data_IF_000185674580
#
_entry.id   IF_000185674580
#
_cell.length_a   1.000
_cell.length_b   1.000
_cell.length_c   1.000
_cell.angle_alpha   90.00
_cell.angle_beta   90.00
_cell.angle_gamma   90.00
#
_symmetry.space_group_name_H-M   'P 1'
#
loop_
_entity.id
_entity.type
_entity.pdbx_description
1 polymer ?
#
# COMPACT_ATOMS: atom_id res chain seq x y z
N UNK A 1 32.29 16.43 5.85
CA UNK A 1 33.25 17.59 5.30
C UNK A 1 33.43 16.91 3.89
N UNK A 2 33.70 17.65 3.13
CA UNK A 2 33.61 17.71 1.79
C UNK A 2 35.07 17.90 0.82
N UNK A 3 35.72 16.65 0.29
CA UNK A 3 37.12 17.04 -0.39
C UNK A 3 37.26 16.73 -1.79
N UNK A 4 36.26 16.72 -2.38
CA UNK A 4 36.26 16.45 -3.76
C UNK A 4 34.88 17.23 -4.35
N UNK A 5 34.47 17.73 -5.79
CA UNK A 5 33.43 18.55 -6.74
C UNK A 5 32.61 17.24 -6.88
N UNK A 6 32.96 16.16 -6.69
CA UNK A 6 32.00 14.96 -6.81
C UNK A 6 31.89 14.48 -5.52
N UNK A 7 31.77 14.64 -4.56
CA UNK A 7 31.31 14.47 -3.12
C UNK A 7 30.40 15.64 -3.40
N UNK A 8 30.94 16.99 -3.05
CA UNK A 8 30.18 17.54 -3.38
C UNK A 8 28.72 17.85 -3.89
N UNK A 9 28.97 17.43 -5.49
CA UNK A 9 27.90 16.93 -5.80
C UNK A 9 26.79 16.33 -5.55
N UNK A 10 27.44 14.78 -5.22
CA UNK A 10 26.73 13.60 -4.74
C UNK A 10 25.82 14.08 -3.29
N UNK A 11 26.73 14.60 -1.94
CA UNK A 11 25.94 16.01 -0.81
C UNK A 11 25.03 16.89 -1.61
N UNK A 12 25.11 17.59 -2.78
CA UNK A 12 24.11 18.11 -2.78
C UNK A 12 22.74 17.80 -3.64
N UNK A 13 22.59 16.59 -4.58
CA UNK A 13 21.97 15.79 -4.82
C UNK A 13 20.72 15.15 -3.70
N UNK A 14 21.95 14.38 -2.69
CA UNK A 14 21.14 13.85 -1.22
C UNK A 14 21.05 15.03 -0.60
N UNK A 15 20.97 16.33 -0.70
CA UNK A 15 20.51 17.38 0.42
C UNK A 15 19.38 18.16 0.00
N UNK A 16 19.43 18.41 -1.30
CA UNK A 16 18.30 18.83 -2.11
C UNK A 16 17.26 18.23 -1.51
N UNK A 17 17.11 17.12 -1.77
CA UNK A 17 15.72 16.50 -1.40
C UNK A 17 15.13 16.57 -0.14
N UNK A 18 15.52 17.06 0.79
CA UNK A 18 15.67 17.42 2.25
C UNK A 18 15.11 18.94 2.17
N UNK A 19 16.26 19.58 1.89
CA UNK A 19 16.68 21.32 2.27
C UNK A 19 15.67 21.62 1.07
N UNK A 20 15.62 21.58 -0.14
CA UNK A 20 15.03 22.30 -1.38
C UNK A 20 16.12 22.83 -2.17
N UNK A 21 16.20 23.35 -3.24
CA UNK A 21 17.07 23.73 -4.10
C UNK A 21 17.83 24.99 -3.98
N UNK A 22 17.11 26.40 -3.37
CA UNK A 22 17.42 27.62 -2.88
C UNK A 22 17.99 27.39 -1.30
N UNK A 23 17.76 26.39 -0.59
CA UNK A 23 18.31 26.24 0.65
C UNK A 23 19.88 26.77 1.11
N UNK A 24 20.05 27.88 1.84
CA UNK A 24 21.12 28.89 2.01
C UNK A 24 22.29 27.55 2.26
N UNK A 25 23.49 27.35 2.12
CA UNK A 25 24.30 26.50 2.47
C UNK A 25 25.98 27.59 2.71
N UNK A 26 25.98 27.32 3.89
CA UNK A 26 27.83 28.29 3.89
C UNK A 26 29.01 27.32 3.71
N UNK A 27 29.39 27.36 3.11
CA UNK A 27 30.81 26.70 3.19
C UNK A 27 31.86 27.13 3.54
N UNK A 28 32.41 26.44 3.91
CA UNK A 28 33.64 26.67 4.71
C UNK A 28 35.00 26.13 4.33
N UNK A 29 36.44 27.02 4.06
CA UNK A 29 37.65 26.42 3.64
C UNK A 29 38.71 26.41 4.53
N UNK A 30 39.46 25.61 5.25
CA UNK A 30 40.45 25.85 6.03
C UNK A 30 40.10 26.56 7.51
N UNK A 31 38.69 26.60 8.09
CA UNK A 31 38.42 27.15 9.73
C UNK A 31 39.38 27.08 10.49
N UNK A 32 39.67 27.67 11.20
CA UNK A 32 40.62 28.10 12.57
C UNK A 32 42.36 27.79 11.70
N UNK A 33 42.61 28.24 10.16
CA UNK A 33 43.52 28.26 9.84
C UNK A 33 43.85 29.69 9.43
N UNK A 34 44.99 30.62 9.96
CA UNK A 34 44.49 31.95 9.41
C UNK A 34 45.61 32.24 8.18
N UNK A 35 45.37 32.54 7.25
CA UNK A 35 45.08 32.95 6.03
C UNK A 35 44.75 31.65 4.63
N UNK A 36 43.77 30.84 5.50
CA UNK A 36 43.48 30.15 4.44
C UNK A 36 42.10 29.80 4.08
N UNK A 37 41.49 30.90 5.34
CA UNK A 37 40.15 30.67 5.39
C UNK A 37 39.28 31.21 4.55
N UNK A 38 38.45 30.78 3.93
CA UNK A 38 37.08 30.98 2.66
C UNK A 38 35.74 30.55 3.50
N UNK A 39 35.47 31.59 3.24
CA UNK A 39 33.50 31.74 3.76
C UNK A 39 33.01 32.40 2.64
N UNK A 40 31.50 31.26 2.10
CA UNK A 40 31.17 31.53 1.13
C UNK A 40 29.31 31.23 1.15
N UNK A 41 28.22 31.79 1.54
CA UNK A 41 27.07 31.02 1.75
C UNK A 41 26.73 31.33 0.44
N UNK A 42 26.14 29.85 -0.12
CA UNK A 42 25.70 29.90 -1.53
C UNK A 42 24.17 29.12 -1.36
N UNK A 43 23.22 28.70 -2.47
CA UNK A 43 22.22 28.26 -2.45
C UNK A 43 23.05 26.95 -2.81
N UNK A 44 22.12 25.79 -2.31
CA UNK A 44 22.54 24.49 -2.10
C UNK A 44 22.55 23.38 -3.39
N UNK A 45 22.18 24.16 -4.44
CA UNK A 45 22.59 23.66 -6.00
C UNK A 45 23.68 24.26 -6.75
N UNK A 46 23.99 25.22 -6.15
CA UNK A 46 25.73 25.88 -6.74
C UNK A 46 26.62 25.21 -5.93
N UNK A 47 26.54 24.81 -4.33
CA UNK A 47 27.90 24.33 -4.06
C UNK A 47 29.20 23.24 -4.79
N UNK A 48 28.57 22.93 -5.72
CA UNK A 48 29.36 21.80 -6.29
C UNK A 48 30.28 22.59 -7.44
N UNK A 49 29.88 24.15 -7.94
CA UNK A 49 30.14 25.28 -8.55
C UNK A 49 31.57 26.05 -7.84
N UNK A 50 31.31 25.48 -6.44
CA UNK A 50 32.80 26.34 -6.08
C UNK A 50 34.02 25.57 -6.42
N UNK A 51 34.94 26.55 -7.05
CA UNK A 51 36.21 26.13 -7.73
C UNK A 51 37.03 25.42 -6.21
N UNK A 52 37.34 26.19 -4.73
CA UNK A 52 38.05 25.96 -4.18
C UNK A 52 37.66 25.06 -3.81
N UNK A 53 36.97 24.05 -3.50
CA UNK A 53 36.41 23.18 -2.66
C UNK A 53 37.48 21.73 -2.61
N UNK A 54 38.38 21.28 -1.71
CA UNK A 54 38.95 20.58 -1.25
C UNK A 54 38.90 19.91 -0.07
N UNK A 55 39.79 19.27 0.45
CA UNK A 55 40.22 18.07 1.60
C UNK A 55 39.82 19.14 3.08
N UNK A 56 40.26 20.52 3.09
CA UNK A 56 39.72 21.49 3.56
C UNK A 56 38.38 21.53 4.36
N UNK A 57 37.62 21.31 3.25
CA UNK A 57 36.11 21.89 2.74
C UNK A 57 34.94 21.58 3.84
N UNK A 58 34.18 22.10 4.35
CA UNK A 58 33.01 21.97 5.06
C UNK A 58 31.73 22.69 4.98
N UNK A 59 30.47 21.72 4.95
CA UNK A 59 29.77 22.15 4.41
C UNK A 59 28.76 22.89 5.98
N UNK A 60 28.44 24.08 6.09
CA UNK A 60 27.39 24.21 6.95
C UNK A 60 25.75 24.51 6.90
N UNK A 61 24.86 23.99 7.21
CA UNK A 61 23.54 24.06 6.60
C UNK A 61 22.97 24.85 7.89
N UNK A 62 22.31 25.51 7.47
CA UNK A 62 21.46 26.33 8.61
C UNK A 62 19.72 25.24 8.64
N UNK A 63 19.36 25.48 10.31
CA UNK A 63 18.08 24.71 10.45
C UNK A 63 17.22 24.70 9.31
N UNK A 64 16.63 23.89 8.51
CA UNK A 64 15.41 24.68 7.12
C UNK A 64 15.25 22.98 6.68
N UNK A 65 14.35 23.17 5.99
CA UNK A 65 14.33 22.00 5.11
C UNK A 65 12.98 21.92 5.12
N UNK A 66 12.73 20.76 4.13
CA UNK A 66 11.20 20.04 4.21
C UNK A 66 10.84 19.15 6.25
N UNK A 67 10.05 19.89 6.59
CA UNK A 67 9.51 19.49 7.60
C UNK A 67 8.33 18.42 7.91
N UNK A 68 7.88 17.98 6.85
CA UNK A 68 6.68 17.55 6.34
C UNK A 68 6.10 16.89 7.39
N UNK A 69 6.69 16.16 7.93
CA UNK A 69 5.60 14.64 9.01
C UNK A 69 5.80 15.73 10.26
N UNK A 70 6.56 16.11 10.93
CA UNK A 70 7.01 17.12 12.24
C UNK A 70 6.50 18.40 11.83
N UNK A 71 5.88 18.98 10.61
CA UNK A 71 4.21 19.88 10.47
C UNK A 71 3.33 19.12 10.66
N UNK A 72 3.08 18.55 9.89
CA UNK A 72 1.64 17.62 10.38
C UNK A 72 1.45 16.81 11.77
N UNK A 73 2.37 16.90 12.50
CA UNK A 73 2.22 16.58 14.12
C UNK A 73 1.83 17.95 14.53
N UNK A 74 2.91 18.87 14.15
CA UNK A 74 2.43 20.00 14.50
C UNK A 74 0.74 20.84 14.46
N UNK A 75 0.38 20.69 13.30
CA UNK A 75 -0.64 20.90 12.79
C UNK A 75 -1.95 19.94 13.54
N UNK A 76 -1.43 18.57 13.86
CA UNK A 76 -2.64 17.98 14.35
C UNK A 76 -2.89 18.36 15.84
N UNK A 77 -1.79 18.37 16.91
CA UNK A 77 -1.83 18.99 18.09
C UNK A 77 -2.59 20.42 18.38
N UNK A 78 -2.23 21.09 17.18
CA UNK A 78 -3.15 22.32 17.07
C UNK A 78 -4.69 22.41 16.67
N UNK A 79 -4.71 21.35 16.15
CA UNK A 79 -6.20 21.10 15.85
C UNK A 79 -6.80 20.34 16.66
N UNK A 80 -6.52 19.49 17.82
CA UNK A 80 -7.15 18.89 19.16
C UNK A 80 -7.03 19.82 20.56
N UNK A 81 -5.63 20.99 20.44
CA UNK A 81 -5.87 21.82 21.99
C UNK A 81 -7.20 22.71 21.66
N UNK A 82 -7.12 23.44 23.00
CA UNK A 82 -8.09 24.61 23.21
C UNK A 82 -7.63 25.46 21.89
N UNK A 83 -8.82 25.79 21.80
CA UNK A 83 -9.30 27.46 20.58
C UNK A 83 -8.99 26.32 19.54
N UNK A 84 -8.80 25.21 19.07
CA UNK A 84 -8.41 24.28 17.85
C UNK A 84 -10.21 24.08 17.06
N UNK A 85 -9.72 22.83 16.16
CA UNK A 85 -10.91 22.40 15.60
C UNK A 85 -12.03 21.75 16.55
N UNK A 86 -13.10 21.91 16.59
CA UNK A 86 -13.87 21.18 17.65
C UNK A 86 -13.96 19.71 16.91
N UNK A 87 -14.37 19.48 15.83
CA UNK A 87 -14.32 18.64 15.38
C UNK A 87 -13.09 17.21 15.52
N UNK A 88 -11.72 17.73 15.22
CA UNK A 88 -11.43 17.47 15.51
C UNK A 88 -10.62 16.51 16.63
N UNK A 89 -11.39 17.87 17.32
CA UNK A 89 -11.07 17.37 19.07
C UNK A 89 -11.79 16.11 19.40
N UNK A 90 -13.15 16.15 19.38
CA UNK A 90 -13.77 15.42 19.59
C UNK A 90 -13.99 13.70 18.84
N UNK A 91 -13.02 13.33 18.02
CA UNK A 91 -12.74 12.08 17.43
C UNK A 91 -11.91 11.15 18.34
N UNK A 92 -12.45 10.43 18.96
CA UNK A 92 -11.24 8.87 18.84
C UNK A 92 -11.22 7.71 17.88
N UNK A 93 -10.23 7.21 18.42
CA UNK A 93 -10.05 5.65 17.96
C UNK A 93 -11.05 5.03 17.10
N UNK A 94 -12.25 5.21 17.82
CA UNK A 94 -13.14 4.25 17.14
C UNK A 94 -14.00 4.77 15.71
N UNK A 95 -14.07 6.15 16.77
CA UNK A 95 -14.60 6.88 15.35
C UNK A 95 -13.62 7.07 14.22
N UNK A 96 -12.64 7.17 13.81
CA UNK A 96 -11.87 7.64 13.13
C UNK A 96 -11.37 5.99 12.35
N UNK A 97 -12.06 4.95 12.93
CA UNK A 97 -11.70 3.61 12.05
C UNK A 97 -12.26 3.40 10.58
N UNK A 98 -13.29 3.96 10.31
CA UNK A 98 -13.60 3.99 9.03
C UNK A 98 -12.64 4.99 8.03
N UNK A 99 -12.43 6.22 8.28
CA UNK A 99 -11.79 7.09 7.37
C UNK A 99 -10.33 6.55 7.08
N UNK A 100 -9.32 5.21 8.41
CA UNK A 100 -8.59 4.65 8.09
C UNK A 100 -8.79 3.65 6.80
N UNK A 101 -10.13 3.07 6.58
CA UNK A 101 -10.05 2.08 5.87
C UNK A 101 -10.34 2.84 4.64
N UNK A 102 -11.27 3.55 4.50
CA UNK A 102 -11.80 4.65 3.06
C UNK A 102 -10.07 5.30 2.78
N UNK A 103 -9.38 5.49 3.33
CA UNK A 103 -8.24 6.69 2.94
C UNK A 103 -6.99 4.61 2.45
N UNK A 104 -7.24 3.98 2.63
CA UNK A 104 -6.55 2.87 2.46
C UNK A 104 -7.01 2.42 0.96
N UNK A 105 -8.56 2.39 1.39
CA UNK A 105 -9.09 2.02 -0.35
C UNK A 105 -8.77 2.75 -1.46
N UNK A 106 -8.79 4.59 -1.02
CA UNK A 106 -8.36 5.33 -2.18
C UNK A 106 -7.17 5.28 -3.00
N UNK A 107 -5.91 5.08 -1.87
CA UNK A 107 -4.51 4.41 -2.29
C UNK A 107 -4.41 3.01 -3.05
N UNK A 108 -5.59 2.12 -3.11
CA UNK A 108 -5.46 1.29 -3.90
C UNK A 108 -6.13 1.37 -5.35
N UNK A 109 -7.35 2.56 -5.05
CA UNK A 109 -7.70 3.21 -6.87
C UNK A 109 -6.93 3.73 -7.29
N UNK A 110 -6.06 4.66 -6.69
CA UNK A 110 -5.26 5.17 -7.37
C UNK A 110 -3.63 4.68 -7.89
N UNK A 111 -3.43 3.36 -7.34
CA UNK A 111 -2.60 2.63 -7.72
C UNK A 111 -3.51 1.81 -9.01
N UNK A 112 -4.29 1.51 -8.85
CA UNK A 112 -5.23 0.72 -9.59
C UNK A 112 -5.02 1.63 -11.03
N UNK A 113 -6.09 3.31 -10.92
CA UNK A 113 -5.46 4.00 -11.78
C UNK A 113 -4.17 3.98 -12.42
N UNK A 114 -2.99 4.20 -11.86
CA UNK A 114 -1.81 4.12 -12.16
C UNK A 114 -1.48 5.63 -12.22
N UNK A 115 -2.35 7.01 -11.17
CA UNK A 115 -2.53 8.29 -10.95
C UNK A 115 -1.37 8.47 -9.88
N UNK A 116 -0.39 9.17 -10.54
CA UNK A 116 0.52 9.50 -9.21
C UNK A 116 0.23 10.47 -8.14
N UNK A 117 -0.76 11.59 -8.84
CA UNK A 117 -0.87 12.64 -8.39
C UNK A 117 -2.26 12.49 -7.34
N UNK A 118 -3.44 11.86 -7.23
CA UNK A 118 -4.17 10.67 -6.61
C UNK A 118 -2.90 9.88 -5.27
N UNK A 119 -2.44 9.38 -5.88
CA UNK A 119 -1.43 8.73 -5.30
C UNK A 119 -0.29 9.26 -3.91
N UNK A 120 -0.37 10.43 -4.55
CA UNK A 120 0.49 11.24 -3.00
C UNK A 120 -0.55 11.77 -2.47
N UNK A 121 -1.81 11.99 -3.05
CA UNK A 121 -2.57 12.74 -1.87
C UNK A 121 -3.38 11.81 -1.40
N UNK A 122 -3.75 10.90 -1.26
CA UNK A 122 -4.50 9.64 -0.31
C UNK A 122 -3.05 8.72 0.52
N UNK A 123 -1.45 8.87 -0.13
CA UNK A 123 -0.78 8.77 0.61
C UNK A 123 -0.23 9.80 1.80
N UNK A 124 -0.80 10.89 1.59
CA UNK A 124 -0.99 11.96 2.84
C UNK A 124 -2.04 11.62 3.63
N UNK A 125 -3.49 11.78 3.19
CA UNK A 125 -4.54 11.13 3.86
C UNK A 125 -4.54 9.67 4.80
N UNK A 126 -3.91 8.90 4.26
CA UNK A 126 -3.57 7.78 4.72
C UNK A 126 -2.20 8.41 6.07
N UNK A 127 -1.71 8.63 5.68
CA UNK A 127 -0.39 9.41 7.01
C UNK A 127 -1.38 9.88 8.05
N UNK A 128 -1.86 11.10 7.41
CA UNK A 128 -2.98 12.10 8.61
C UNK A 128 -3.15 11.23 9.15
N UNK A 129 -4.42 9.73 9.04
CA UNK A 129 -4.69 8.91 10.06
C UNK A 129 -3.59 8.07 10.82
N UNK A 130 -2.26 7.81 10.45
CA UNK A 130 -1.17 7.71 11.54
C UNK A 130 -1.02 8.27 12.51
N UNK A 131 -1.04 9.77 11.87
CA UNK A 131 -0.63 11.07 12.93
C UNK A 131 -1.77 11.12 13.68
N UNK A 132 -3.12 11.37 14.14
CA UNK A 132 -4.25 11.41 14.18
C UNK A 132 -4.51 10.36 15.22
N UNK A 133 -4.41 9.10 15.09
CA UNK A 133 -3.76 7.69 16.21
C UNK A 133 -2.91 8.12 17.23
N UNK A 134 -2.07 8.31 16.45
CA UNK A 134 -0.94 9.04 17.21
C UNK A 134 -0.94 10.18 18.33
N UNK A 135 -1.67 10.97 17.84
CA UNK A 135 -1.83 12.28 19.17
C UNK A 135 -2.44 12.09 20.45
N UNK A 136 -4.09 11.26 19.65
CA UNK A 136 -4.97 10.36 20.46
C UNK A 136 -4.29 9.48 21.33
N UNK A 137 -3.20 8.90 21.16
CA UNK A 137 -3.09 7.86 22.13
C UNK A 137 -1.59 8.73 23.29
N UNK A 138 -0.98 9.89 22.42
CA UNK A 138 0.15 10.36 23.32
C UNK A 138 -0.74 11.19 24.18
N UNK A 139 -1.94 12.03 23.94
CA UNK A 139 -2.75 12.70 24.94
C UNK A 139 -3.35 11.71 26.34
N UNK A 140 -3.25 10.63 25.76
CA UNK A 140 -3.34 9.47 27.08
C UNK A 140 -2.17 9.05 27.78
N UNK A 141 -1.31 9.66 27.46
CA UNK A 141 0.17 8.90 27.58
C UNK A 141 0.70 7.45 26.89
N UNK A 142 -0.17 6.93 26.52
CA UNK A 142 0.15 5.84 25.74
C UNK A 142 1.54 5.43 24.84
N UNK A 143 1.33 6.31 23.95
CA UNK A 143 2.37 5.99 23.17
C UNK A 143 2.39 7.37 21.62
N UNK A 144 3.67 7.63 20.92
CA UNK A 144 3.04 8.86 20.19
C UNK A 144 4.20 8.36 18.76
N UNK A 145 4.03 9.34 18.42
CA UNK A 145 4.30 8.93 16.85
C UNK A 145 5.64 9.21 16.57
N UNK A 146 6.57 9.32 17.55
CA UNK A 146 8.25 8.82 17.36
C UNK A 146 8.06 7.29 17.77
N UNK A 147 7.51 6.96 18.91
CA UNK A 147 7.35 5.54 19.57
C UNK A 147 6.92 4.26 18.17
N UNK A 148 6.11 4.74 17.28
CA UNK A 148 5.52 4.73 16.43
C UNK A 148 6.23 4.52 15.17
N UNK A 149 7.31 5.07 14.90
CA UNK A 149 8.17 5.19 13.93
C UNK A 149 9.10 3.94 14.12
N UNK A 150 9.66 4.57 15.47
CA UNK A 150 10.96 3.75 16.27
C UNK A 150 10.26 2.07 16.10
N UNK A 151 9.52 1.87 16.84
CA UNK A 151 8.55 0.38 16.82
C UNK A 151 8.75 -0.37 15.53
N UNK A 152 8.33 0.28 13.95
CA UNK A 152 8.48 0.03 12.75
C UNK A 152 9.68 -0.29 12.21
N UNK A 153 10.43 0.59 12.48
CA UNK A 153 11.75 0.81 12.18
C UNK A 153 12.45 -0.81 12.75
N UNK A 154 12.66 -0.74 13.91
CA UNK A 154 13.23 -1.78 14.78
C UNK A 154 12.78 -3.58 14.31
N UNK A 155 11.52 -3.56 14.01
CA UNK A 155 10.52 -4.21 13.35
C UNK A 155 11.08 -4.67 11.67
N UNK A 156 11.96 -3.56 11.37
CA UNK A 156 12.18 -3.56 9.91
C UNK A 156 13.87 -4.39 9.75
N UNK A 157 14.31 -3.63 10.44
CA UNK A 157 15.88 -4.19 10.86
C UNK A 157 15.76 -5.51 11.22
N UNK A 158 15.62 -6.28 12.16
CA UNK A 158 15.11 -7.80 12.33
C UNK A 158 14.86 -8.27 11.59
N UNK A 159 13.52 -8.30 10.63
CA UNK A 159 13.27 -8.80 9.74
C UNK A 159 14.14 -8.39 8.45
N UNK A 160 15.45 -7.79 8.46
CA UNK A 160 15.93 -7.73 7.11
C UNK A 160 17.52 -7.88 7.96
N UNK A 161 18.19 -8.98 8.41
CA UNK A 161 19.56 -9.08 8.74
C UNK A 161 20.33 -9.67 7.79
N UNK A 162 20.21 -9.67 6.20
CA UNK A 162 21.03 -10.04 5.09
C UNK A 162 21.29 -8.35 5.01
N UNK A 163 20.53 -7.02 5.10
CA UNK A 163 20.57 -5.52 4.58
C UNK A 163 21.26 -5.23 5.73
N UNK A 164 20.97 -5.20 7.01
CA UNK A 164 21.41 -4.59 7.86
C UNK A 164 21.90 -5.19 9.13
N UNK A 165 22.69 -6.62 8.96
CA UNK A 165 23.69 -7.71 10.00
C UNK A 165 24.51 -8.16 8.53
N UNK A 166 24.92 -9.21 9.28
CA UNK A 166 25.87 -10.22 8.44
C UNK A 166 25.29 -11.32 7.57
N UNK A 167 23.82 -11.66 7.73
CA UNK A 167 23.38 -12.42 6.93
C UNK A 167 23.83 -12.81 5.37
N UNK A 168 24.02 -13.79 4.84
CA UNK A 168 23.78 -14.27 3.36
C UNK A 168 22.59 -13.64 2.47
N UNK A 169 22.95 -13.01 1.51
CA UNK A 169 21.70 -12.60 0.88
C UNK A 169 20.89 -13.85 0.06
N UNK A 170 19.73 -13.59 0.84
CA UNK A 170 18.55 -14.97 0.13
C UNK A 170 18.36 -14.21 -0.97
N UNK A 171 17.68 -15.01 -1.90
CA UNK A 171 16.22 -14.72 -3.08
C UNK A 171 15.51 -14.14 -2.75
N UNK A 172 14.76 -13.97 -3.48
CA UNK A 172 13.26 -13.27 -3.56
C UNK A 172 11.87 -14.36 -2.51
N UNK A 173 12.18 -15.59 -2.95
CA UNK A 173 11.16 -16.67 -2.35
C UNK A 173 11.93 -16.95 -1.18
N UNK A 174 13.35 -17.57 -0.71
CA UNK A 174 13.43 -17.46 1.05
C UNK A 174 13.13 -16.47 1.76
N UNK A 175 13.57 -14.77 0.98
CA UNK A 175 12.87 -14.12 1.70
C UNK A 175 11.52 -13.74 2.45
N UNK A 176 11.25 -14.02 1.06
CA UNK A 176 9.59 -14.12 1.83
C UNK A 176 8.84 -15.21 2.51
N UNK A 177 9.61 -16.30 2.41
CA UNK A 177 9.32 -17.73 2.93
C UNK A 177 9.88 -17.06 5.02
N UNK A 178 11.01 -16.46 5.16
CA UNK A 178 11.86 -16.19 6.05
C UNK A 178 10.74 -15.19 6.69
N UNK A 179 10.53 -14.01 6.10
CA UNK A 179 9.63 -13.30 6.70
C UNK A 179 8.23 -13.16 7.20
N UNK A 180 7.47 -14.34 6.21
CA UNK A 180 6.44 -14.99 7.09
C UNK A 180 6.87 -15.91 8.68
N UNK A 181 7.93 -16.70 8.19
CA UNK A 181 8.43 -17.45 9.45
C UNK A 181 8.01 -16.57 10.89
N UNK A 182 9.11 -15.09 10.83
CA UNK A 182 9.42 -14.06 11.62
C UNK A 182 8.07 -13.59 12.07
N UNK A 183 6.96 -13.26 10.96
CA UNK A 183 6.36 -12.82 11.48
C UNK A 183 4.84 -13.94 12.22
N UNK A 184 5.10 -15.22 12.03
CA UNK A 184 4.11 -16.24 12.92
C UNK A 184 4.82 -16.24 14.05
N UNK A 185 6.26 -15.94 14.55
CA UNK A 185 7.27 -16.02 15.87
C UNK A 185 6.70 -14.80 16.90
N UNK A 186 5.90 -13.53 16.00
CA UNK A 186 6.20 -12.48 16.76
C UNK A 186 4.10 -12.22 17.35
N UNK A 187 3.49 -13.08 16.84
CA UNK A 187 2.13 -13.10 17.12
C UNK A 187 1.66 -13.96 18.15
N UNK A 188 2.19 -13.17 20.02
CA UNK A 188 1.61 -13.93 21.17
C UNK A 188 0.05 -13.18 21.14
N UNK A 189 -0.37 -13.49 20.02
CA UNK A 189 -2.36 -13.31 19.71
C UNK A 189 -3.12 -14.25 19.28
N UNK A 190 -3.50 -15.29 20.81
CA UNK A 190 -4.38 -16.49 20.52
C UNK A 190 -3.72 -17.46 20.56
N UNK A 191 -4.39 -18.66 21.34
CA UNK A 191 -4.01 -20.14 21.08
C UNK A 191 -4.70 -21.06 19.67
N UNK A 192 -3.89 -21.48 18.92
CA UNK A 192 -4.55 -21.79 17.50
C UNK A 192 -3.96 -21.49 16.36
N UNK A 193 -3.91 -22.66 15.20
CA UNK A 193 -2.84 -22.29 14.26
C UNK A 193 -3.68 -20.88 13.41
N UNK A 194 -5.15 -20.70 13.81
CA UNK A 194 -5.44 -19.75 13.25
C UNK A 194 -5.49 -18.32 13.39
N UNK A 195 -4.79 -18.37 14.62
CA UNK A 195 -5.41 -17.13 15.89
C UNK A 195 -4.56 -16.15 15.29
N UNK A 196 -4.95 -15.13 15.24
CA UNK A 196 -4.39 -13.57 15.02
C UNK A 196 -4.90 -12.94 13.42
N UNK A 197 -5.68 -13.14 12.73
CA UNK A 197 -5.70 -13.07 11.49
C UNK A 197 -7.08 -11.56 11.72
N UNK A 198 -6.71 -10.41 11.00
CA UNK A 198 -7.85 -9.39 11.70
C UNK A 198 -9.04 -9.71 11.53
N UNK A 199 -9.88 -9.41 12.57
CA UNK A 199 -11.22 -9.05 12.17
C UNK A 199 -11.84 -8.12 11.58
N UNK A 200 -11.10 -7.16 11.53
CA UNK A 200 -11.31 -6.04 10.01
C UNK A 200 -10.95 -6.18 8.71
N UNK A 201 -10.20 -7.23 8.31
CA UNK A 201 -10.06 -7.56 6.95
C UNK A 201 -11.35 -7.46 6.14
N UNK A 202 -10.97 -7.59 4.99
CA UNK A 202 -12.06 -7.34 3.98
C UNK A 202 -12.30 -9.56 4.16
N UNK A 203 -13.64 -9.69 3.64
CA UNK A 203 -14.40 -11.19 3.89
C UNK A 203 -13.42 -12.14 2.98
N UNK A 204 -12.77 -11.99 1.63
CA UNK A 204 -12.14 -12.62 0.93
C UNK A 204 -10.74 -12.79 1.19
N UNK A 205 -10.26 -11.43 1.49
CA UNK A 205 -8.96 -11.88 2.23
C UNK A 205 -8.32 -12.58 3.56
N UNK A 206 -9.50 -12.20 4.05
CA UNK A 206 -9.63 -12.27 5.70
C UNK A 206 -9.74 -14.83 5.79
N UNK A 207 -10.57 -14.72 4.70
CA UNK A 207 -11.16 -16.24 4.22
C UNK A 207 -9.59 -16.82 3.78
N UNK A 208 -8.79 -16.12 2.72
CA UNK A 208 -7.57 -16.18 2.23
C UNK A 208 -6.51 -16.63 3.17
N UNK A 209 -6.45 -15.66 4.09
CA UNK A 209 -5.30 -15.87 5.50
C UNK A 209 -5.61 -17.04 6.05
N UNK A 210 -6.77 -17.18 6.82
CA UNK A 210 -7.18 -18.47 7.28
C UNK A 210 -6.67 -19.89 6.75
N UNK A 211 -7.25 -19.73 5.53
CA UNK A 211 -6.90 -20.76 4.86
C UNK A 211 -5.45 -20.73 3.86
N UNK A 212 -4.86 -20.14 4.13
CA UNK A 212 -3.42 -19.88 4.44
C UNK A 212 -2.52 -20.44 5.32
N UNK A 213 -3.22 -20.32 6.39
CA UNK A 213 -2.60 -20.79 7.84
C UNK A 213 -3.27 -22.28 8.22
N UNK A 214 -4.31 -22.68 7.80
CA UNK A 214 -4.53 -23.83 7.50
C UNK A 214 -3.56 -24.94 7.07
N UNK A 215 -3.04 -24.65 5.52
CA UNK A 215 -2.12 -25.12 4.62
C UNK A 215 -0.85 -25.27 5.36
N UNK A 216 -0.22 -24.01 6.01
CA UNK A 216 0.47 -24.31 7.09
C UNK A 216 0.85 -25.29 7.86
N UNK A 217 0.00 -25.91 8.75
CA UNK A 217 -0.37 -27.31 9.11
C UNK A 217 -0.45 -28.73 8.53
N UNK A 218 -0.71 -28.13 7.74
CA UNK A 218 -0.70 -29.65 6.35
C UNK A 218 -2.33 -29.95 6.29
N UNK A 219 -3.43 -28.89 6.66
CA UNK A 219 -4.62 -29.04 6.33
C UNK A 219 -4.46 -28.79 4.74
N UNK A 220 -4.19 -29.16 3.82
CA UNK A 220 -4.34 -28.86 2.39
C UNK A 220 -4.57 -29.84 1.26
N UNK A 221 -5.04 -29.54 -0.04
CA UNK A 221 -4.79 -30.84 -1.14
C UNK A 221 -3.92 -30.70 -1.53
N UNK A 222 -2.81 -31.63 -2.30
CA UNK A 222 -2.11 -31.89 -3.10
C UNK A 222 -1.90 -30.89 -4.36
N UNK A 223 -2.98 -30.68 -4.42
CA UNK A 223 -2.97 -29.31 -5.99
C UNK A 223 -4.79 -29.46 -6.05
N UNK A 224 -4.45 -28.34 -7.03
CA UNK A 224 -5.58 -26.95 -7.19
C UNK A 224 -7.58 -28.08 -7.82
N UNK A 225 -6.95 -29.44 -7.64
CA UNK A 225 -8.06 -30.66 -8.48
C UNK A 225 -8.95 -30.46 -7.16
N UNK A 226 -8.77 -30.92 -5.98
CA UNK A 226 -8.91 -30.66 -4.99
C UNK A 226 -9.90 -29.95 -4.52
N UNK A 227 -9.54 -28.60 -4.57
CA UNK A 227 -10.21 -27.46 -4.35
C UNK A 227 -11.25 -27.60 -5.27
N UNK A 228 -10.59 -27.35 -6.81
CA UNK A 228 -11.75 -27.76 -7.40
C UNK A 228 -13.19 -28.74 -7.67
N UNK A 229 -12.83 -30.04 -7.01
CA UNK A 229 -14.11 -30.58 -6.98
C UNK A 229 -14.59 -30.31 -5.38
N UNK A 230 -14.20 -29.47 -4.75
CA UNK A 230 -15.02 -29.16 -3.16
C UNK A 230 -15.68 -28.08 -3.91
N UNK A 231 -15.34 -26.96 -4.89
CA UNK A 231 -16.25 -25.77 -5.15
C UNK A 231 -17.69 -26.80 -6.33
N UNK A 232 -17.35 -27.80 -6.66
CA UNK A 232 -18.54 -28.57 -7.17
C UNK A 232 -19.37 -29.17 -6.20
N UNK A 233 -18.70 -29.46 -5.19
CA UNK A 233 -19.71 -30.05 -4.08
C UNK A 233 -20.55 -28.76 -3.35
N UNK A 234 -19.84 -27.58 -2.97
CA UNK A 234 -20.02 -26.07 -2.82
C UNK A 234 -22.05 -25.82 -3.34
N UNK A 235 -21.40 -25.77 -4.93
CA UNK A 235 -22.44 -25.88 -5.81
C UNK A 235 -23.99 -26.17 -5.90
N UNK A 236 -23.35 -27.70 -5.44
CA UNK A 236 -24.42 -28.85 -5.52
C UNK A 236 -25.49 -28.62 -3.94
N UNK A 237 -24.38 -28.82 -2.90
CA UNK A 237 -25.02 -28.31 -1.30
C UNK A 237 -25.66 -26.91 -1.83
N UNK A 238 -25.55 -25.78 -2.72
CA UNK A 238 -26.33 -24.67 -3.00
C UNK A 238 -27.50 -24.56 -3.64
N UNK A 239 -27.57 -25.73 -4.68
CA UNK A 239 -28.81 -26.08 -5.26
C UNK A 239 -29.38 -26.89 -4.25
N UNK A 240 -29.50 -27.60 -3.74
CA UNK A 240 -30.15 -28.20 -2.71
C UNK A 240 -30.66 -27.15 -1.88
N UNK A 241 -30.15 -26.22 -1.11
CA UNK A 241 -30.62 -25.24 -0.29
C UNK A 241 -31.53 -24.36 -0.75
N UNK A 242 -31.14 -24.11 -2.19
CA UNK A 242 -31.94 -22.70 -3.26
C UNK A 242 -33.54 -23.77 -3.45
N UNK A 243 -33.70 -24.81 -3.01
CA UNK A 243 -34.59 -25.54 -3.21
C UNK A 243 -35.64 -25.95 -2.04
N UNK A 244 -34.84 -25.29 -1.03
CA UNK A 244 -36.08 -25.02 0.32
C UNK A 244 -36.39 -23.07 0.36
N UNK A 245 -36.84 -22.94 0.86
CA UNK A 245 -37.73 -21.39 1.65
C UNK A 245 -37.19 -21.30 3.33
N UNK A 246 -35.76 -21.55 2.96
CA UNK A 246 -35.10 -21.50 4.18
C UNK A 246 -33.54 -20.29 4.21
N UNK A 247 -33.54 -18.89 3.79
CA UNK A 247 -33.04 -17.61 3.62
C UNK A 247 -31.45 -18.20 4.87
N UNK A 248 -31.64 -19.09 5.94
CA UNK A 248 -30.21 -19.22 6.97
C UNK A 248 -29.53 -20.30 5.98
N UNK A 249 -30.58 -21.16 5.86
CA UNK A 249 -29.41 -22.19 4.75
C UNK A 249 -29.00 -22.01 3.59
N UNK A 250 -29.56 -20.82 2.89
CA UNK A 250 -28.74 -20.15 1.60
C UNK A 250 -28.24 -19.72 1.39
N UNK A 251 -28.21 -18.96 2.78
CA UNK A 251 -26.90 -17.37 2.78
C UNK A 251 -25.73 -18.40 3.39
N UNK A 252 -25.55 -19.67 4.05
CA UNK A 252 -24.71 -20.37 4.82
C UNK A 252 -23.75 -21.14 3.60
N UNK A 253 -25.03 -21.88 2.42
CA UNK A 253 -23.96 -22.29 1.09
C UNK A 253 -23.06 -21.11 0.30
N UNK A 254 -24.06 -20.02 0.63
CA UNK A 254 -23.14 -18.74 -0.53
C UNK A 254 -21.99 -18.80 0.14
N UNK A 255 -21.95 -18.74 1.72
CA UNK A 255 -20.47 -18.06 2.32
C UNK A 255 -19.44 -19.13 1.72
N UNK A 256 -19.78 -20.80 2.44
CA UNK A 256 -19.28 -22.06 1.72
C UNK A 256 -18.68 -22.05 0.03
N UNK A 257 -19.15 -21.69 -0.33
CA UNK A 257 -19.13 -21.66 -1.98
C UNK A 257 -18.05 -20.19 -2.20
N UNK A 258 -18.23 -19.24 -1.45
CA UNK A 258 -17.76 -17.70 -1.56
C UNK A 258 -16.22 -18.77 -1.26
N UNK A 259 -15.88 -18.96 -0.05
CA UNK A 259 -14.66 -19.86 0.72
C UNK A 259 -14.06 -20.55 -0.43
N UNK A 260 -15.04 -22.16 -1.06
CA UNK A 260 -14.60 -22.59 -1.68
C UNK A 260 -13.85 -21.77 -3.13
N UNK A 261 -14.27 -21.05 -3.55
CA UNK A 261 -13.59 -19.53 -4.98
C UNK A 261 -12.39 -19.39 -4.26
N UNK A 262 -12.42 -18.87 -2.98
CA UNK A 262 -10.83 -18.03 -2.63
C UNK A 262 -9.94 -19.23 -2.16
N UNK A 263 -10.32 -20.54 -2.27
CA UNK A 263 -9.79 -21.70 -1.89
C UNK A 263 -8.86 -21.80 -3.58
N UNK A 264 -9.68 -22.05 -4.22
CA UNK A 264 -9.23 -22.30 -5.72
C UNK A 264 -8.35 -20.74 -5.96
N UNK A 265 -8.43 -19.73 -6.06
CA UNK A 265 -7.87 -18.34 -6.11
C UNK A 265 -6.32 -18.82 -5.14
N UNK A 266 -6.73 -19.11 -4.24
CA UNK A 266 -5.01 -19.35 -3.15
C UNK A 266 -4.06 -20.57 -4.06
N UNK A 267 -4.95 -21.50 -4.51
CA UNK A 267 -3.57 -22.45 -5.36
C UNK A 267 -3.08 -22.04 -6.90
N UNK A 268 -3.85 -20.78 -7.51
CA UNK A 268 -3.44 -20.34 -8.53
C UNK A 268 -2.51 -18.69 -8.19
N UNK A 269 -2.37 -19.06 -6.80
CA UNK A 269 -1.33 -17.42 -6.28
C UNK A 269 -2.60 -16.62 -7.22
N UNK A 270 -3.32 -16.03 -6.92
CA UNK A 270 -4.47 -14.87 -7.12
C UNK A 270 -4.98 -14.25 -5.86
N UNK A 271 -4.90 -12.94 -5.65
CA UNK A 271 -5.74 -12.73 -4.57
C UNK A 271 -7.32 -12.06 -5.44
N UNK A 272 -8.30 -12.83 -4.19
CA UNK A 272 -9.55 -13.13 -4.87
C UNK A 272 -10.07 -11.85 -4.28
N UNK A 273 -9.95 -10.70 -3.14
CA UNK A 273 -10.26 -9.88 -3.06
C UNK A 273 -9.56 -8.78 -4.40
N UNK A 274 -9.14 -8.91 -4.93
CA UNK A 274 -8.23 -7.85 -5.95
C UNK A 274 -8.98 -8.51 -7.68
N UNK A 275 -8.88 -9.91 -7.37
CA UNK A 275 -10.03 -10.49 -8.71
C UNK A 275 -11.22 -10.18 -8.52
N UNK A 276 -12.16 -10.15 -7.18
CA UNK A 276 -13.51 -9.72 -7.28
C UNK A 276 -13.55 -7.93 -7.53
N UNK A 277 -12.57 -7.09 -7.07
CA UNK A 277 -12.68 -5.59 -7.67
C UNK A 277 -12.44 -5.29 -9.18
N UNK A 278 -11.46 -6.06 -10.19
CA UNK A 278 -11.14 -6.13 -11.09
C UNK A 278 -12.68 -6.08 -11.81
N UNK A 279 -13.25 -7.33 -11.34
CA UNK A 279 -14.78 -8.11 -12.01
C UNK A 279 -16.01 -6.99 -12.00
N UNK A 280 -15.92 -6.25 -10.53
CA UNK A 280 -16.58 -5.24 -10.10
C UNK A 280 -16.40 -3.84 -11.40
N UNK A 281 -15.23 -3.99 -11.16
CA UNK A 281 -15.25 -2.40 -12.40
C UNK A 281 -15.15 -2.80 -13.71
N UNK A 282 -15.02 -4.26 -14.76
CA UNK A 282 -15.85 -4.48 -15.09
C UNK A 282 -16.95 -4.44 -16.11
N UNK A 283 -18.13 -4.77 -14.59
CA UNK A 283 -19.46 -5.16 -14.74
C UNK A 283 -19.60 -3.45 -14.59
N UNK A 284 -19.09 -2.55 -13.97
CA UNK A 284 -19.32 -1.22 -14.22
C UNK A 284 -19.03 -0.53 -15.45
N UNK A 285 -18.06 -0.75 -16.00
CA UNK A 285 -17.98 -0.17 -17.61
C UNK A 285 -18.58 -1.20 -18.25
N UNK A 286 -18.99 -2.10 -18.45
CA UNK A 286 -19.82 -2.37 -19.22
C UNK A 286 -21.23 -2.24 -18.97
N UNK A 287 -21.71 -1.79 -18.02
CA UNK A 287 -23.36 -0.94 -17.71
C UNK A 287 -22.96 0.44 -17.80
N UNK A 288 -22.10 1.21 -18.17
CA UNK A 288 -21.85 2.85 -18.49
C UNK A 288 -21.55 2.56 -20.11
N UNK A 289 -21.23 1.39 -21.04
CA UNK A 289 -21.21 1.28 -21.80
C UNK A 289 -23.16 0.86 -22.44
N UNK A 290 -23.79 0.16 -21.63
CA UNK A 290 -24.66 -0.59 -21.93
C UNK A 290 -25.87 0.47 -22.40
N UNK A 291 -25.67 1.89 -20.98
CA UNK A 291 -26.37 2.98 -20.37
C UNK A 291 -26.28 4.03 -22.34
N UNK A 292 -24.93 4.24 -22.51
CA UNK A 292 -24.87 4.77 -23.86
C UNK A 292 -24.86 4.23 -25.02
N UNK A 293 -25.52 2.74 -24.96
CA UNK A 293 -26.07 2.24 -26.48
C UNK A 293 -27.66 1.98 -25.98
N UNK A 294 -28.10 3.17 -24.97
CA UNK A 294 -29.51 2.75 -25.15
C UNK A 294 -29.68 4.15 -25.06
N UNK A 295 -29.27 5.19 -25.04
CA UNK A 295 -29.67 6.90 -25.33
C UNK A 295 -29.53 7.06 -23.86
N UNK A 296 -28.71 6.71 -23.19
CA UNK A 296 -28.56 7.51 -21.69
C UNK A 296 -29.25 6.60 -20.26
N UNK A 297 -30.28 5.99 -20.94
CA UNK A 297 -30.50 5.14 -19.97
C UNK A 297 -31.51 4.20 -20.21
N UNK A 298 -31.12 3.28 -19.45
CA UNK A 298 -31.56 1.37 -19.30
C UNK A 298 -32.79 1.37 -18.71
N UNK A 299 -33.53 2.20 -18.13
CA UNK A 299 -35.55 1.75 -17.64
C UNK A 299 -36.40 1.73 -18.59
N UNK A 300 -37.02 0.99 -17.87
CA UNK A 300 -38.07 0.64 -18.89
C UNK A 300 -37.88 -0.33 -20.19
N UNK A 301 -36.90 -0.77 -20.53
CA UNK A 301 -36.70 -1.77 -21.21
C UNK A 301 -36.23 -3.21 -20.57
N UNK A 302 -37.06 -4.05 -21.54
CA UNK A 302 -37.28 -5.59 -21.68
C UNK A 302 -35.87 -5.75 -21.12
N UNK A 303 -35.91 -7.35 -20.41
CA UNK A 303 -35.07 -7.75 -20.24
C UNK A 303 -34.18 -8.56 -21.63
N UNK A 304 -34.54 -8.80 -22.66
CA UNK A 304 -34.18 -9.30 -23.98
C UNK A 304 -33.56 -8.13 -24.60
N UNK A 305 -33.88 -7.00 -24.44
CA UNK A 305 -33.00 -5.66 -24.89
C UNK A 305 -31.58 -5.09 -24.00
N UNK A 306 -31.55 -6.07 -22.30
CA UNK A 306 -30.85 -5.37 -21.60
C UNK A 306 -29.63 -6.51 -21.78
N UNK A 307 -30.04 -7.92 -22.07
CA UNK A 307 -29.35 -8.77 -22.32
C UNK A 307 -28.50 -8.46 -23.69
N UNK A 308 -29.34 -8.13 -24.54
CA UNK A 308 -28.78 -7.95 -26.37
C UNK A 308 -27.67 -6.54 -25.62
N UNK A 309 -28.17 -5.88 -25.66
CA UNK A 309 -27.11 -5.05 -24.85
C UNK A 309 -26.04 -4.93 -24.16
N UNK A 310 -26.24 -5.56 -23.34
CA UNK A 310 -25.14 -6.17 -22.62
C UNK A 310 -23.86 -7.19 -23.29
N UNK A 311 -24.45 -8.16 -24.11
CA UNK A 311 -24.02 -8.85 -24.84
C UNK A 311 -22.74 -7.58 -25.78
N UNK A 312 -23.63 -6.84 -27.06
CA UNK A 312 -22.91 -5.98 -27.30
C UNK A 312 -21.63 -5.21 -26.21
N UNK A 313 -22.12 -4.69 -24.76
CA UNK A 313 -21.01 -4.17 -23.94
C UNK A 313 -19.77 -4.85 -23.79
N UNK A 314 -20.45 -6.19 -23.84
CA UNK A 314 -19.08 -7.18 -23.12
C UNK A 314 -18.18 -7.50 -24.68
N UNK A 315 -18.66 -7.66 -25.87
CA UNK A 315 -17.90 -7.47 -26.98
C UNK A 315 -17.07 -6.51 -27.15
N UNK A 316 -17.75 -5.14 -27.02
CA UNK A 316 -16.36 -3.40 -27.07
C UNK A 316 -15.38 -3.79 -26.14
N UNK A 317 -15.73 -4.36 -24.72
CA UNK A 317 -14.51 -4.30 -23.76
C UNK A 317 -13.31 -5.22 -24.01
N UNK A 318 -14.18 -6.42 -24.58
CA UNK A 318 -13.47 -7.09 -24.87
C UNK A 318 -12.07 -7.08 -26.04
N UNK A 319 -12.63 -6.53 -27.07
CA UNK A 319 -11.79 -5.82 -28.17
C UNK A 319 -10.67 -4.53 -27.89
N UNK A 320 -11.31 -3.91 -27.22
CA UNK A 320 -10.19 -2.62 -26.02
C UNK A 320 -8.59 -3.32 -25.50
N UNK A 321 -9.25 -4.10 -24.61
CA UNK A 321 -8.64 -5.25 -23.81
C UNK A 321 -7.31 -6.39 -24.63
N UNK A 322 -7.75 -6.54 -25.86
CA UNK A 322 -7.04 -6.87 -26.84
C UNK A 322 -5.81 -6.14 -27.45
N UNK A 323 -6.26 -4.63 -28.13
CA UNK A 323 -5.78 -3.80 -28.19
C UNK A 323 -4.53 -3.02 -27.33
N UNK A 324 -4.92 -3.36 -26.71
CA UNK A 324 -3.73 -2.88 -25.18
C UNK A 324 -2.83 -3.41 -25.03
N UNK A 325 -2.39 -5.01 -25.32
CA UNK A 325 -1.22 -5.55 -25.22
C UNK A 325 -0.11 -5.10 -26.74
N UNK A 326 0.28 -3.94 -26.54
CA UNK A 326 1.65 -3.51 -27.29
C UNK A 326 2.42 -4.98 -27.74
N UNK A 327 3.00 -4.81 -28.88
CA UNK A 327 4.09 -6.10 -28.88
C UNK A 327 5.12 -6.06 -27.90
N UNK A 328 5.19 -8.09 -28.12
CA UNK A 328 6.56 -8.15 -27.18
C UNK A 328 7.43 -7.98 -28.03
N UNK A 329 8.80 -7.11 -27.88
CA UNK A 329 9.96 -6.88 -28.53
C UNK A 329 10.71 -8.23 -27.82
N UNK A 330 10.82 -8.96 -29.03
CA UNK A 330 11.53 -9.56 -29.25
C UNK A 330 12.94 -9.34 -29.61
N UNK A 331 13.84 -9.66 -28.62
CA UNK A 331 15.17 -8.76 -27.98
C UNK A 331 15.73 -10.30 -29.36
N UNK A 332 16.49 -10.47 -30.17
CA UNK A 332 16.64 -11.22 -31.45
C UNK A 332 18.76 -10.99 -30.40
N UNK A 333 18.80 -12.01 -30.21
CA UNK A 333 20.36 -12.83 -29.89
C UNK A 333 21.39 -12.45 -31.66
N UNK A 334 21.90 -11.28 -31.12
CA UNK A 334 23.46 -11.21 -31.90
C UNK A 334 24.53 -11.49 -30.84
N UNK A 335 25.03 -12.92 -31.50
CA UNK A 335 26.81 -12.88 -31.05
C UNK A 335 27.67 -11.91 -30.33
#
# INVERSE_FOLDING_TARGET
QVWSRQLASDAKLSLMRWYGDDHPVTVLRGAGIPGQEQIETVPLFEVDRLAWIDHLTSFYLPPGGRRGVRRLEAIMHRLRTPGGCPWDAEQTHQSLRRYCLEEAYEVVDAIDRNDDDALEEELGDLLLQVVFHSELAAEDGRFDLHEVADRICDKLIARHPHVFGSDERLNAEDHLKRWEDLKAKEKHRGQGALAGVPLALPALTASEKLQSRAARVGFEWPDWTGARAKLAEELTELDEALATDKPEQIAHEIGDLLTAVVNIARFKKIDPEQALRDASARFQARFGIMESLSGGSVEGKSVDELLGLWARAKATTTAAATTCKLPTDSVSDQE
#
